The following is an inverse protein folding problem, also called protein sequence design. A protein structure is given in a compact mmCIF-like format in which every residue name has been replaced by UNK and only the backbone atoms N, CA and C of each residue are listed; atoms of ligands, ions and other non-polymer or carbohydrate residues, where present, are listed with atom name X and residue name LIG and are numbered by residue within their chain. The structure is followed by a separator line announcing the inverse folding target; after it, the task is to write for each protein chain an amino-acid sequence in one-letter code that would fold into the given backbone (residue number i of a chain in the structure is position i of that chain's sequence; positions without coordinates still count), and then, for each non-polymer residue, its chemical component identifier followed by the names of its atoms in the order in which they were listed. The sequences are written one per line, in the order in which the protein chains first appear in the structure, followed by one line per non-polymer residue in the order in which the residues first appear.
data_IF_377301137142
#
_entry.id   IF_377301137142
#
_cell.length_a   1.000
_cell.length_b   1.000
_cell.length_c   1.000
_cell.angle_alpha   90.00
_cell.angle_beta   90.00
_cell.angle_gamma   90.00
#
_symmetry.space_group_name_H-M   'P 1'
#
loop_
_entity.id
_entity.type
_entity.pdbx_description
1 polymer ?
#
# COMPACT_ATOMS: atom_id res chain seq x y z
N UNK A 1 -3.04 -8.98 27.02
CA UNK A 1 -2.28 -7.75 25.73
C UNK A 1 -2.92 -6.32 25.25
N UNK A 2 -2.20 -5.69 25.89
CA UNK A 2 -2.76 -4.23 24.95
C UNK A 2 -2.86 -4.28 23.32
N UNK A 3 -3.78 -4.23 22.72
CA UNK A 3 -4.02 -4.07 21.02
C UNK A 3 -2.84 -2.62 20.76
N UNK A 4 -1.79 -3.60 20.23
CA UNK A 4 -0.68 -2.32 19.92
C UNK A 4 -0.67 -1.49 18.71
N UNK A 5 -1.95 -2.21 18.06
CA UNK A 5 -2.41 -0.99 16.66
C UNK A 5 -3.55 -0.18 17.14
N UNK A 6 -3.90 0.22 18.28
CA UNK A 6 -5.27 0.53 18.74
C UNK A 6 -4.74 2.07 19.20
N UNK A 7 -3.29 2.14 19.43
CA UNK A 7 -2.77 3.39 19.35
C UNK A 7 -2.19 4.33 18.20
N UNK A 8 -2.33 5.15 17.69
CA UNK A 8 -2.15 6.17 16.74
C UNK A 8 -0.22 6.28 17.42
N UNK A 9 0.71 5.58 16.05
CA UNK A 9 2.07 5.84 16.42
C UNK A 9 2.46 7.56 15.53
N UNK A 10 3.41 7.97 16.21
CA UNK A 10 3.92 9.46 15.39
C UNK A 10 4.32 9.34 15.12
N UNK A 11 3.44 10.46 14.19
CA UNK A 11 3.74 10.25 12.75
C UNK A 11 4.65 11.05 12.02
N UNK A 12 5.99 10.44 11.31
CA UNK A 12 6.59 11.06 10.84
C UNK A 12 6.43 11.41 9.46
N UNK A 13 6.66 12.61 9.69
CA UNK A 13 6.22 13.52 8.26
C UNK A 13 7.71 13.47 7.66
N UNK A 14 9.03 13.06 8.11
CA UNK A 14 10.47 13.28 7.27
C UNK A 14 10.86 11.78 6.64
N UNK A 15 9.75 11.21 5.61
CA UNK A 15 10.44 10.16 5.39
C UNK A 15 11.34 10.53 4.02
N UNK A 16 12.22 10.59 3.70
CA UNK A 16 13.07 10.05 2.67
C UNK A 16 13.51 8.25 2.32
N UNK A 17 12.21 8.49 1.55
CA UNK A 17 12.61 6.58 0.87
C UNK A 17 13.97 6.65 -0.27
N UNK A 18 14.24 5.74 -0.11
CA UNK A 18 15.39 5.43 -1.28
C UNK A 18 14.66 5.08 -2.34
N UNK A 19 15.10 5.62 -3.68
CA UNK A 19 14.67 5.49 -5.19
C UNK A 19 14.55 3.72 -5.20
N UNK A 20 15.31 3.05 -4.40
CA UNK A 20 14.33 1.72 -4.53
C UNK A 20 13.83 1.11 -4.14
N UNK A 21 12.90 1.83 -2.69
CA UNK A 21 11.71 1.58 -2.07
C UNK A 21 11.05 2.50 -3.29
N UNK A 22 10.74 3.69 -3.64
CA UNK A 22 9.96 4.03 -4.56
C UNK A 22 9.89 3.10 -5.82
N UNK A 23 10.84 2.87 -6.42
CA UNK A 23 10.99 1.92 -7.56
C UNK A 23 10.15 0.58 -7.60
N UNK A 24 10.22 0.09 -6.57
CA UNK A 24 9.12 -1.05 -6.03
C UNK A 24 7.82 -1.06 -5.87
N UNK A 25 7.69 0.23 -5.01
CA UNK A 25 6.30 0.66 -5.12
C UNK A 25 5.70 0.90 -6.58
N UNK A 26 6.31 1.88 -6.67
CA UNK A 26 5.53 1.85 -8.54
C UNK A 26 5.54 0.58 -9.32
N UNK A 27 6.74 -0.08 -9.54
CA UNK A 27 6.54 -1.40 -10.40
C UNK A 27 5.31 -2.56 -10.20
N UNK A 28 5.13 -2.44 -8.39
CA UNK A 28 4.04 -3.43 -7.55
C UNK A 28 2.63 -2.64 -8.23
N UNK A 29 2.60 -1.37 -7.99
CA UNK A 29 1.42 -0.21 -8.36
C UNK A 29 1.01 -0.92 -9.69
N UNK A 30 2.04 -0.82 -10.40
CA UNK A 30 1.65 -1.26 -12.35
C UNK A 30 1.25 -2.79 -12.31
N UNK A 31 1.23 -3.69 -11.57
CA UNK A 31 1.43 -4.48 -11.52
C UNK A 31 -0.24 -5.16 -11.00
N UNK A 32 -0.80 -4.54 -10.29
CA UNK A 32 -1.83 -4.64 -9.54
C UNK A 32 -3.18 -3.92 -11.25
N UNK A 33 -4.20 -4.54 -10.51
CA UNK A 33 -5.72 -4.82 -11.93
C UNK A 33 -6.47 -4.33 -10.70
N UNK A 34 -7.25 -2.94 -11.12
CA UNK A 34 -8.84 -2.95 -10.48
C UNK A 34 -10.09 -3.17 -11.16
N UNK A 35 -10.23 -5.09 -10.57
CA UNK A 35 -11.50 -5.59 -11.06
C UNK A 35 -12.56 -4.75 -10.26
N UNK A 36 -13.50 -4.40 -11.16
CA UNK A 36 -14.97 -3.77 -10.99
C UNK A 36 -16.02 -5.33 -10.98
N UNK A 37 -16.34 -5.31 -10.22
CA UNK A 37 -17.92 -6.44 -10.56
C UNK A 37 -18.68 -5.64 -9.40
N UNK A 38 -20.04 -5.60 -9.75
CA UNK A 38 -21.06 -5.23 -8.97
C UNK A 38 -21.42 -4.50 -7.45
N UNK A 39 -20.36 -3.15 -7.68
CA UNK A 39 -19.95 -2.36 -7.34
C UNK A 39 -19.09 -2.55 -6.38
N UNK A 40 -18.70 -3.63 -6.31
CA UNK A 40 -17.14 -3.85 -5.59
C UNK A 40 -16.13 -3.50 -6.34
N UNK A 41 -14.86 -3.38 -5.73
CA UNK A 41 -13.51 -2.92 -6.55
C UNK A 41 -12.69 -4.28 -5.70
N UNK A 42 -11.81 -4.68 -6.22
CA UNK A 42 -10.88 -5.65 -5.77
C UNK A 42 -9.59 -5.15 -6.46
N UNK A 43 -8.33 -5.07 -6.08
CA UNK A 43 -7.17 -5.26 -6.86
C UNK A 43 -6.58 -6.62 -6.85
N UNK A 44 -6.44 -6.95 -7.83
CA UNK A 44 -5.23 -8.42 -8.43
C UNK A 44 -4.01 -8.00 -8.85
N UNK A 45 -3.14 -8.97 -8.62
CA UNK A 45 -1.83 -8.94 -9.18
C UNK A 45 -2.40 -9.81 -10.80
N UNK A 46 -1.66 -8.94 -11.47
CA UNK A 46 -2.41 -8.84 -12.85
C UNK A 46 -0.75 -9.82 -13.60
N UNK A 47 -0.69 -11.02 -13.63
CA UNK A 47 0.43 -11.98 -13.92
C UNK A 47 0.94 -11.86 -15.58
#
# INVERSE_FOLDING_TARGET
MANIYSNASPKNNNLKPKDETISFLLNYSKALSVIHYNKLKFEALQN
#
